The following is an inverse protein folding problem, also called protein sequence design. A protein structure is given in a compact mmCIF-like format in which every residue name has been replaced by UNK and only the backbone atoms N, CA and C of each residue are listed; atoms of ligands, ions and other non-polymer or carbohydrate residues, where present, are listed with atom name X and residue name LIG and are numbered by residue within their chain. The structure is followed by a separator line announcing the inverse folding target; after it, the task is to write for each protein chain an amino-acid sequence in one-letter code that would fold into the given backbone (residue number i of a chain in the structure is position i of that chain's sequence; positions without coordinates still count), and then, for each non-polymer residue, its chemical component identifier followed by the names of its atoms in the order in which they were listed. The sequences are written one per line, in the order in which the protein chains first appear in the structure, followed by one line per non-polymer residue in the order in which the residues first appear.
data_IF_915193386040
#
_entry.id   IF_915193386040
#
_cell.length_a   1.000
_cell.length_b   1.000
_cell.length_c   1.000
_cell.angle_alpha   90.00
_cell.angle_beta   90.00
_cell.angle_gamma   90.00
#
_symmetry.space_group_name_H-M   'P 1'
#
loop_
_entity.id
_entity.type
_entity.pdbx_description
1 polymer ?
#
# COMPACT_ATOMS: atom_id res chain seq x y z
N UNK A 1 -15.84 16.52 -18.26
CA UNK A 1 -14.79 16.19 -18.70
C UNK A 1 -14.35 15.22 -17.53
N UNK A 2 -14.26 13.59 -17.34
CA UNK A 2 -14.01 12.84 -17.19
C UNK A 2 -12.35 12.30 -16.85
N UNK A 3 -12.04 13.08 -15.86
CA UNK A 3 -10.50 12.35 -15.62
C UNK A 3 -10.02 10.88 -15.56
N UNK A 4 -9.37 10.23 -16.70
CA UNK A 4 -9.15 8.75 -16.55
C UNK A 4 -7.91 8.13 -16.01
N UNK A 5 -7.73 7.66 -14.81
CA UNK A 5 -6.79 6.79 -14.17
C UNK A 5 -6.71 5.88 -14.85
N UNK A 6 -6.03 5.27 -15.59
CA UNK A 6 -5.20 3.75 -16.00
C UNK A 6 -4.86 2.93 -15.21
N UNK A 7 -5.02 2.27 -14.85
CA UNK A 7 -4.73 0.70 -13.80
C UNK A 7 -4.08 -0.40 -15.00
N UNK A 8 -3.12 -0.86 -14.52
CA UNK A 8 -2.76 -1.87 -15.72
C UNK A 8 -2.24 -3.05 -14.67
N UNK A 9 -2.86 -4.72 -15.27
CA UNK A 9 -2.31 -5.57 -14.15
C UNK A 9 -1.53 -6.78 -15.22
N UNK A 10 -0.49 -7.35 -14.19
CA UNK A 10 0.14 -8.21 -14.11
C UNK A 10 -0.15 -9.67 -13.98
N UNK A 11 -0.72 -10.90 -15.10
CA UNK A 11 -0.94 -11.85 -15.24
C UNK A 11 -0.13 -13.14 -15.14
N UNK A 12 0.38 -13.89 -14.26
CA UNK A 12 1.21 -15.25 -15.10
C UNK A 12 0.12 -16.31 -14.29
N UNK A 13 0.00 -17.10 -15.26
CA UNK A 13 0.07 -18.45 -15.01
C UNK A 13 -0.40 -19.56 -16.22
N UNK A 14 0.03 -20.48 -16.22
CA UNK A 14 0.51 -20.98 -17.24
C UNK A 14 -0.36 -22.10 -17.44
N UNK A 15 -1.15 -21.97 -19.19
CA UNK A 15 -1.52 -22.48 -19.75
C UNK A 15 -1.36 -23.11 -21.58
N UNK A 16 -1.01 -24.25 -21.40
CA UNK A 16 -0.05 -24.58 -23.04
C UNK A 16 -2.23 -25.05 -23.66
N UNK A 17 -2.45 -24.69 -24.75
CA UNK A 17 -2.50 -25.29 -26.31
C UNK A 17 -2.77 -24.48 -26.95
N UNK A 18 -2.52 -25.17 -28.22
CA UNK A 18 -1.89 -25.08 -29.79
C UNK A 18 -3.25 -23.87 -30.77
N UNK A 19 -2.71 -23.37 -31.39
CA UNK A 19 -3.34 -23.38 -32.81
C UNK A 19 -4.65 -22.63 -32.99
N UNK A 20 -4.78 -21.42 -33.88
CA UNK A 20 -5.01 -21.13 -35.55
C UNK A 20 -4.80 -19.93 -35.64
N UNK A 21 -3.75 -19.91 -36.98
CA UNK A 21 -3.45 -18.48 -37.68
C UNK A 21 -3.76 -17.71 -38.36
N UNK A 22 -3.31 -16.48 -38.66
CA UNK A 22 -3.43 -15.48 -39.55
C UNK A 22 -4.51 -14.75 -40.12
N UNK A 23 -4.30 -13.29 -39.55
CA UNK A 23 -4.52 -12.43 -40.06
C UNK A 23 -4.61 -11.28 -39.71
N UNK A 24 -3.87 -10.18 -39.02
CA UNK A 24 -3.30 -9.40 -38.71
C UNK A 24 -1.84 -8.57 -38.66
N UNK A 25 -1.60 -9.06 -39.77
CA UNK A 25 -0.18 -8.27 -39.92
C UNK A 25 0.38 -7.45 -40.66
N UNK A 26 -0.26 -6.21 -41.22
CA UNK A 26 -0.38 -5.08 -42.09
C UNK A 26 -0.31 -3.62 -41.84
N UNK A 27 -1.05 -3.63 -40.41
CA UNK A 27 -1.18 -2.35 -39.59
C UNK A 27 -0.55 -1.72 -38.70
N UNK A 28 0.69 -2.63 -37.74
CA UNK A 28 1.40 -2.21 -37.01
C UNK A 28 2.61 -1.86 -37.17
N UNK A 29 2.82 -1.78 -38.28
CA UNK A 29 4.61 -1.31 -38.80
C UNK A 29 4.72 0.03 -39.44
N UNK A 30 3.46 0.78 -38.88
CA UNK A 30 3.55 2.43 -39.78
C UNK A 30 3.47 3.32 -38.63
N UNK A 31 3.09 2.56 -37.27
CA UNK A 31 3.50 3.32 -36.06
C UNK A 31 4.65 3.12 -35.30
N UNK A 32 5.07 2.41 -35.40
CA UNK A 32 6.76 1.66 -34.85
C UNK A 32 7.76 2.56 -35.19
N UNK A 33 7.61 3.23 -36.78
CA UNK A 33 8.94 4.27 -36.68
C UNK A 33 8.84 5.92 -36.74
N UNK A 34 7.54 6.57 -36.33
CA UNK A 34 7.98 7.77 -35.50
C UNK A 34 8.40 8.06 -34.23
N UNK A 35 8.33 6.94 -33.55
CA UNK A 35 8.98 7.47 -32.22
C UNK A 35 10.75 6.42 -31.75
N UNK A 36 11.17 5.96 -33.19
CA UNK A 36 12.58 6.07 -33.38
C UNK A 36 13.49 7.18 -33.54
N UNK A 37 13.33 8.25 -33.66
CA UNK A 37 13.61 9.36 -33.86
C UNK A 37 14.47 10.54 -32.92
N UNK A 38 14.28 10.09 -31.62
CA UNK A 38 14.86 10.47 -29.79
C UNK A 38 15.84 9.53 -29.56
N UNK A 39 16.73 9.35 -30.61
CA UNK A 39 18.36 8.73 -30.19
C UNK A 39 18.67 9.50 -28.65
N UNK A 40 17.94 8.43 -28.16
CA UNK A 40 18.48 8.66 -26.58
C UNK A 40 20.62 8.40 -26.88
N UNK A 41 20.60 9.36 -26.61
CA UNK A 41 22.79 9.43 -26.78
C UNK A 41 22.96 8.28 -25.68
N UNK A 42 23.98 7.83 -25.94
CA UNK A 42 25.18 6.31 -25.34
C UNK A 42 25.23 7.47 -24.08
N UNK A 43 24.37 6.81 -22.85
CA UNK A 43 24.91 7.12 -21.32
C UNK A 43 26.20 6.42 -21.85
N UNK A 44 26.96 7.24 -21.20
CA UNK A 44 27.72 6.73 -20.32
C UNK A 44 27.78 6.09 -18.88
N UNK A 45 29.04 4.84 -18.54
CA UNK A 45 28.81 4.06 -17.57
C UNK A 45 28.56 5.48 -16.56
N UNK A 46 27.07 5.44 -15.95
CA UNK A 46 26.96 6.38 -14.59
C UNK A 46 27.53 5.87 -13.70
N UNK A 47 28.46 6.45 -12.73
CA UNK A 47 28.75 5.78 -11.48
C UNK A 47 27.19 5.02 -10.88
N UNK A 48 27.37 3.86 -10.74
CA UNK A 48 25.99 2.81 -9.69
C UNK A 48 25.97 3.72 -8.84
N UNK A 49 24.34 4.89 -8.96
CA UNK A 49 24.12 5.47 -8.08
C UNK A 49 24.28 4.54 -6.24
N UNK A 50 24.51 5.17 -5.15
CA UNK A 50 23.73 4.10 -4.35
C UNK A 50 22.50 3.83 -3.95
N UNK A 51 22.11 2.86 -3.36
CA UNK A 51 20.40 2.36 -3.40
C UNK A 51 20.28 2.23 -2.02
N UNK A 52 18.87 3.16 -1.73
CA UNK A 52 18.43 2.93 -0.14
C UNK A 52 17.23 1.90 -0.71
N UNK A 53 17.10 1.11 0.55
CA UNK A 53 15.54 0.39 0.45
C UNK A 53 15.21 0.53 1.72
N UNK A 54 13.71 0.28 1.50
CA UNK A 54 12.48 0.41 2.67
C UNK A 54 11.79 -0.67 2.14
N UNK A 55 11.17 -1.04 3.52
CA UNK A 55 10.02 -2.13 3.34
C UNK A 55 8.18 -1.42 3.69
N UNK A 56 7.56 -1.79 3.13
CA UNK A 56 6.15 -1.29 2.58
C UNK A 56 5.27 -2.63 3.33
N UNK A 57 4.83 -3.04 4.75
CA UNK A 57 3.91 -3.57 5.03
C UNK A 57 2.95 -2.99 5.31
N UNK A 58 1.59 -3.53 4.59
CA UNK A 58 0.31 -2.80 4.98
C UNK A 58 -1.15 -4.03 5.41
N UNK A 59 -1.78 -4.23 5.66
CA UNK A 59 -3.10 -5.32 6.43
C UNK A 59 -3.01 -6.24 6.61
N UNK A 60 -2.26 -6.09 8.70
CA UNK A 60 -2.25 -7.35 8.81
C UNK A 60 -2.97 -7.64 9.39
N UNK A 61 -4.38 -7.55 9.73
CA UNK A 61 -5.18 -7.70 10.71
C UNK A 61 -5.37 -9.31 10.98
N UNK A 62 -4.48 -8.89 12.34
CA UNK A 62 -5.04 -10.02 13.20
C UNK A 62 -6.04 -10.34 13.87
N UNK A 63 -6.60 -11.90 13.88
CA UNK A 63 -7.52 -12.34 13.80
C UNK A 63 -7.34 -12.68 15.60
N UNK A 64 -7.11 -12.69 16.90
CA UNK A 64 -6.39 -13.35 17.61
C UNK A 64 -7.29 -14.91 18.27
N UNK A 65 -8.61 -14.86 17.70
CA UNK A 65 -9.36 -15.63 17.75
C UNK A 65 -9.10 -17.10 16.86
N UNK A 66 -7.94 -17.20 15.53
CA UNK A 66 -8.05 -17.84 14.85
C UNK A 66 -7.34 -19.13 15.76
N UNK A 67 -7.39 -20.43 15.68
CA UNK A 67 -7.09 -21.92 15.91
C UNK A 67 -7.54 -22.79 15.09
N UNK A 68 -6.57 -24.06 14.82
CA UNK A 68 -7.01 -25.44 13.97
C UNK A 68 -8.46 -25.73 15.15
N UNK A 69 -9.18 -26.32 14.82
CA UNK A 69 -10.55 -27.09 15.25
C UNK A 69 -11.27 -27.45 14.30
N UNK A 70 -12.16 -29.06 14.89
CA UNK A 70 -12.95 -29.83 13.80
C UNK A 70 -13.77 -28.64 13.41
N UNK A 71 -14.55 -28.04 14.23
CA UNK A 71 -15.09 -27.47 13.56
C UNK A 71 -15.21 -26.03 13.07
N UNK A 72 -15.36 -26.26 11.66
CA UNK A 72 -14.77 -25.31 10.58
C UNK A 72 -15.06 -23.92 10.88
N UNK A 73 -16.57 -23.95 11.32
CA UNK A 73 -17.17 -22.24 11.77
C UNK A 73 -16.30 -21.38 12.57
N UNK A 74 -15.90 -22.55 13.99
CA UNK A 74 -14.45 -22.15 15.05
C UNK A 74 -13.64 -21.90 14.58
N UNK A 75 -13.08 -21.60 13.54
CA UNK A 75 -12.09 -21.48 13.19
C UNK A 75 -10.90 -20.50 13.45
N UNK A 76 -12.34 -19.28 13.29
CA UNK A 76 -12.10 -17.40 13.68
C UNK A 76 -13.07 -16.85 13.04
N UNK A 77 -13.31 -15.93 14.37
CA UNK A 77 -14.07 -15.04 13.64
C UNK A 77 -14.13 -14.43 12.79
N UNK A 78 -12.97 -14.08 11.94
CA UNK A 78 -13.04 -13.08 10.72
C UNK A 78 -14.14 -13.84 9.62
N UNK A 79 -14.14 -14.97 9.63
CA UNK A 79 -14.92 -15.87 9.11
C UNK A 79 -16.57 -15.54 9.26
N UNK A 80 -17.26 -14.87 10.18
CA UNK A 80 -18.66 -14.75 10.71
C UNK A 80 -19.17 -15.93 10.51
N UNK A 81 -18.81 -17.58 11.13
CA UNK A 81 -19.44 -18.33 10.89
C UNK A 81 -19.34 -19.04 9.98
N UNK A 82 -19.29 -18.80 8.39
CA UNK A 82 -18.59 -19.58 7.50
C UNK A 82 -17.49 -20.96 7.76
N UNK A 83 -17.54 -21.67 7.34
CA UNK A 83 -16.86 -23.10 7.38
C UNK A 83 -15.35 -22.44 6.72
N UNK A 84 -14.39 -22.70 7.54
CA UNK A 84 -13.47 -21.84 7.21
C UNK A 84 -12.28 -23.17 5.78
N UNK A 85 -11.92 -23.03 4.76
CA UNK A 85 -11.84 -23.50 3.39
C UNK A 85 -11.04 -25.01 3.92
N UNK A 86 -9.52 -24.32 4.15
CA UNK A 86 -8.57 -25.45 4.30
C UNK A 86 -7.63 -24.50 5.47
N UNK A 87 -7.87 -24.71 6.78
CA UNK A 87 -7.35 -23.91 7.85
C UNK A 87 -5.94 -24.51 7.92
N UNK A 88 -4.84 -24.11 8.25
CA UNK A 88 -3.48 -24.65 8.57
C UNK A 88 -3.17 -23.28 9.92
N UNK A 89 -1.54 -23.69 10.08
CA UNK A 89 -0.90 -22.59 10.80
C UNK A 89 -0.84 -21.45 10.73
N UNK A 90 -0.73 -20.97 9.43
CA UNK A 90 -0.45 -19.92 8.41
C UNK A 90 -1.77 -18.95 8.31
N UNK A 91 -3.01 -19.84 8.75
CA UNK A 91 -4.02 -19.14 7.84
C UNK A 91 -5.19 -20.34 7.17
N UNK A 92 -6.15 -19.04 7.13
CA UNK A 92 -7.28 -19.93 5.63
C UNK A 92 -7.38 -18.62 4.78
N UNK A 93 -7.76 -18.85 3.55
CA UNK A 93 -8.75 -17.52 2.60
C UNK A 93 -10.26 -17.17 3.08
N UNK A 94 -10.32 -17.72 3.68
CA UNK A 94 -11.49 -16.88 4.77
C UNK A 94 -11.47 -16.62 6.11
N UNK A 95 -10.21 -16.49 6.38
CA UNK A 95 -10.17 -16.06 8.17
C UNK A 95 -8.87 -15.22 7.85
N UNK A 96 -8.97 -13.75 8.59
CA UNK A 96 -7.86 -12.78 9.12
C UNK A 96 -6.52 -13.53 9.40
N UNK A 97 -5.40 -12.93 9.16
CA UNK A 97 -4.41 -13.61 9.64
C UNK A 97 -3.87 -13.79 11.44
N UNK A 98 -3.83 -15.07 11.59
CA UNK A 98 -3.36 -15.50 12.30
C UNK A 98 -1.70 -14.74 12.87
N UNK A 99 -1.55 -14.83 14.21
CA UNK A 99 -0.60 -14.39 14.87
C UNK A 99 0.92 -14.50 14.51
N UNK A 100 0.79 -16.22 13.88
CA UNK A 100 1.86 -16.94 13.50
C UNK A 100 2.63 -16.76 12.36
N UNK A 101 0.71 -15.96 11.31
CA UNK A 101 1.47 -15.70 9.92
C UNK A 101 2.02 -14.23 9.77
N UNK A 102 1.76 -13.25 11.08
CA UNK A 102 2.23 -12.00 10.87
C UNK A 102 3.75 -12.37 11.43
N UNK A 103 3.86 -13.14 12.87
CA UNK A 103 5.48 -13.17 12.87
C UNK A 103 6.51 -13.53 12.22
N UNK A 104 5.55 -14.70 10.98
CA UNK A 104 6.77 -15.32 10.06
C UNK A 104 6.96 -14.40 9.12
N UNK A 105 5.98 -13.22 9.01
CA UNK A 105 6.46 -12.26 8.00
C UNK A 105 7.44 -11.18 8.20
N UNK A 106 7.45 -11.09 9.60
CA UNK A 106 8.72 -10.18 9.96
C UNK A 106 9.89 -10.81 10.35
N UNK A 107 9.75 -12.18 10.73
CA UNK A 107 11.47 -12.92 10.55
C UNK A 107 11.24 -12.94 8.97
N UNK A 108 11.05 -13.51 8.07
CA UNK A 108 10.96 -13.68 6.69
C UNK A 108 11.83 -12.00 6.38
N UNK A 109 11.30 -10.82 6.77
CA UNK A 109 11.92 -9.43 6.52
C UNK A 109 13.36 -9.47 6.95
N UNK A 110 13.49 -9.74 8.24
CA UNK A 110 14.62 -9.79 9.05
C UNK A 110 15.35 -10.96 8.71
N UNK A 111 15.34 -12.13 8.04
CA UNK A 111 16.25 -12.62 7.84
C UNK A 111 16.57 -12.89 6.17
N UNK A 112 15.94 -11.48 5.53
CA UNK A 112 16.44 -11.57 4.01
C UNK A 112 17.40 -10.78 3.61
N UNK A 113 18.22 -10.47 4.44
CA UNK A 113 19.44 -9.62 4.53
C UNK A 113 19.59 -8.60 3.71
N UNK A 114 18.56 -7.72 3.40
CA UNK A 114 18.29 -6.58 2.80
C UNK A 114 17.99 -6.00 4.11
N UNK A 115 19.13 -4.44 4.12
CA UNK A 115 19.79 -3.29 4.33
C UNK A 115 18.80 -2.31 4.32
N UNK A 116 17.95 -2.01 5.02
CA UNK A 116 16.42 -1.13 4.92
C UNK A 116 16.93 -0.18 5.48
N UNK A 117 16.73 1.37 5.34
CA UNK A 117 17.08 2.67 5.92
C UNK A 117 15.69 2.47 6.74
N UNK A 118 15.05 2.39 6.39
CA UNK A 118 13.34 2.43 7.19
C UNK A 118 12.25 1.67 6.62
N UNK A 119 10.92 1.74 7.37
CA UNK A 119 9.74 0.83 6.86
C UNK A 119 8.60 1.90 6.90
N UNK A 120 7.89 1.66 5.94
CA UNK A 120 6.34 2.44 5.97
C UNK A 120 5.25 1.24 5.99
N UNK A 121 4.40 1.77 7.31
CA UNK A 121 3.25 0.55 7.87
C UNK A 121 2.15 1.04 7.58
N UNK A 122 1.36 1.10 6.67
CA UNK A 122 0.00 1.54 6.30
C UNK A 122 -1.65 1.18 7.13
N UNK A 123 -1.25 0.50 8.33
CA UNK A 123 -2.45 0.24 8.84
C UNK A 123 -2.93 -1.14 9.07
N UNK A 124 -4.09 -0.73 9.25
CA UNK A 124 -5.30 -2.07 9.62
C UNK A 124 -5.15 -3.41 10.21
N UNK A 125 -5.14 -3.45 11.70
CA UNK A 125 -4.44 -4.14 12.38
C UNK A 125 -5.52 -5.33 13.20
N UNK A 126 -6.70 -4.90 13.17
CA UNK A 126 -7.62 -5.64 13.89
C UNK A 126 -8.61 -6.66 12.79
N UNK A 127 -9.04 -7.41 13.17
CA UNK A 127 -9.64 -8.23 12.03
C UNK A 127 -11.56 -7.75 11.34
N UNK A 128 -11.39 -8.54 10.83
CA UNK A 128 -12.63 -8.12 10.15
C UNK A 128 -13.96 -8.95 10.80
N UNK A 129 -14.09 -8.63 11.73
CA UNK A 129 -15.07 -9.04 12.79
C UNK A 129 -16.57 -8.11 12.85
N UNK A 130 -18.10 -8.86 13.30
CA UNK A 130 -19.13 -7.60 13.34
C UNK A 130 -18.45 -6.74 14.39
N UNK A 131 -18.71 -5.21 13.90
CA UNK A 131 -18.74 -4.49 15.43
C UNK A 131 -18.70 -4.44 16.29
N UNK A 132 -19.96 -5.12 17.18
CA UNK A 132 -20.13 -5.72 18.77
C UNK A 132 -18.96 -6.32 18.84
N UNK A 133 -18.26 -7.34 18.39
CA UNK A 133 -17.23 -7.80 18.70
C UNK A 133 -16.06 -7.27 18.81
N UNK A 134 -15.64 -5.95 18.56
CA UNK A 134 -14.73 -5.33 18.57
C UNK A 134 -15.26 -4.18 20.04
N UNK A 135 -13.99 -3.34 20.96
CA UNK A 135 -14.43 -2.12 21.20
C UNK A 135 -13.34 -1.40 21.25
N UNK A 136 -13.46 -0.23 21.81
CA UNK A 136 -11.91 0.91 21.11
C UNK A 136 -11.00 0.43 22.03
N UNK A 137 -11.13 -0.34 23.63
CA UNK A 137 -10.15 -1.30 23.90
C UNK A 137 -9.19 -2.27 23.47
N UNK A 138 -10.17 -3.17 22.66
CA UNK A 138 -9.57 -4.11 21.98
C UNK A 138 -8.94 -3.61 20.37
N UNK A 139 -9.52 -3.04 19.82
CA UNK A 139 -8.56 -2.38 18.78
C UNK A 139 -7.61 -1.63 19.11
N UNK A 140 -7.35 -0.71 20.67
CA UNK A 140 -5.73 0.12 21.17
C UNK A 140 -4.82 -1.23 20.94
N UNK A 141 -5.45 -2.27 21.83
CA UNK A 141 -4.75 -3.68 22.05
C UNK A 141 -3.67 -4.37 21.08
N UNK A 142 -5.17 -4.17 19.63
CA UNK A 142 -4.36 -4.82 19.11
C UNK A 142 -3.31 -4.01 18.03
N UNK A 143 -3.40 -2.95 17.88
CA UNK A 143 -2.24 -1.75 17.68
C UNK A 143 -1.26 -2.19 18.25
N UNK A 144 -1.81 -1.84 19.59
CA UNK A 144 -0.44 -1.91 20.48
C UNK A 144 0.31 -3.17 20.30
N UNK A 145 -0.43 -4.49 20.34
CA UNK A 145 0.69 -5.55 20.00
C UNK A 145 0.98 -5.62 18.69
N UNK A 146 0.76 -4.94 17.74
CA UNK A 146 1.43 -5.00 16.03
C UNK A 146 2.58 -4.19 16.59
N UNK A 147 2.64 -3.11 16.97
CA UNK A 147 3.69 -2.13 17.87
C UNK A 147 4.42 -2.30 18.22
N UNK A 148 4.25 -3.16 19.26
CA UNK A 148 5.41 -3.97 19.87
C UNK A 148 6.30 -4.91 19.01
N UNK A 149 5.29 -5.65 18.67
CA UNK A 149 6.28 -7.06 17.41
C UNK A 149 6.83 -6.18 16.94
N UNK A 150 6.81 -5.46 16.02
CA UNK A 150 7.12 -4.72 14.98
C UNK A 150 9.15 -4.17 15.35
N UNK A 151 8.83 -3.02 16.51
CA UNK A 151 9.97 -2.93 17.63
C UNK A 151 10.75 -3.94 17.82
N UNK A 152 10.30 -5.31 18.28
CA UNK A 152 10.87 -6.42 18.87
C UNK A 152 11.44 -6.96 17.75
N UNK A 153 11.45 -7.27 16.61
CA UNK A 153 12.17 -7.33 15.41
C UNK A 153 12.95 -6.65 14.76
N UNK A 154 12.59 -5.57 14.69
CA UNK A 154 13.19 -4.12 14.29
C UNK A 154 13.88 -2.77 15.13
N UNK A 155 13.95 -3.29 16.13
CA UNK A 155 14.55 -2.01 17.41
C UNK A 155 15.06 -0.86 17.40
N UNK A 156 15.66 -1.14 16.11
CA UNK A 156 16.92 0.70 15.50
C UNK A 156 16.24 0.58 14.18
N UNK A 157 14.88 0.53 13.51
CA UNK A 157 14.57 0.49 12.56
C UNK A 157 13.54 1.77 12.64
N UNK A 158 13.54 2.87 11.81
CA UNK A 158 12.47 3.94 12.34
C UNK A 158 11.51 3.45 11.21
N UNK A 159 10.25 3.28 11.64
CA UNK A 159 9.13 3.21 11.29
C UNK A 159 8.30 4.51 10.53
N UNK A 160 7.40 4.80 9.33
CA UNK A 160 6.31 5.44 9.13
C UNK A 160 5.19 4.92 9.05
N UNK A 161 4.65 4.81 10.41
CA UNK A 161 2.82 3.87 10.28
C UNK A 161 1.65 5.12 10.07
N UNK A 162 0.73 4.62 9.08
CA UNK A 162 -0.16 5.34 9.03
C UNK A 162 -1.58 4.61 9.59
N UNK A 163 -3.00 5.17 10.18
CA UNK A 163 -4.21 4.61 10.21
C UNK A 163 -4.49 3.96 9.25
N UNK A 164 -5.16 2.48 9.38
CA UNK A 164 -6.39 2.09 8.62
C UNK A 164 -7.56 2.44 8.84
N UNK A 165 -8.63 1.85 8.26
CA UNK A 165 -9.94 2.04 8.72
C UNK A 165 -10.84 1.46 9.76
N UNK A 166 -9.94 -0.35 9.96
CA UNK A 166 -10.20 -0.99 10.97
C UNK A 166 -9.38 -0.84 12.26
N UNK A 167 -8.24 0.36 12.44
CA UNK A 167 -7.74 1.04 13.41
C UNK A 167 -8.97 1.77 14.20
N UNK A 168 -9.66 1.88 14.62
CA UNK A 168 -10.69 2.46 15.09
C UNK A 168 -11.73 1.64 15.43
N UNK A 169 -12.66 2.06 16.37
CA UNK A 169 -13.85 1.60 16.66
C UNK A 169 -14.62 2.66 16.82
N UNK A 170 -16.45 2.82 16.73
CA UNK A 170 -16.57 1.41 15.23
C UNK A 170 -15.79 1.79 14.20
N UNK A 171 -15.55 0.54 13.43
CA UNK A 171 -14.48 0.42 12.00
C UNK A 171 -15.35 1.81 11.44
N UNK A 172 -14.04 2.59 10.57
CA UNK A 172 -14.45 3.42 9.33
C UNK A 172 -14.84 4.61 10.04
N UNK A 173 -14.96 4.79 11.18
CA UNK A 173 -15.69 6.51 11.59
C UNK A 173 -14.49 7.17 12.47
N UNK A 174 -13.13 7.26 11.66
CA UNK A 174 -12.10 8.19 12.17
C UNK A 174 -12.54 9.71 12.50
N UNK A 175 -12.58 10.36 13.72
CA UNK A 175 -13.04 11.66 13.74
C UNK A 175 -12.31 12.48 13.34
N UNK A 176 -12.84 13.86 13.17
CA UNK A 176 -11.50 14.71 12.75
C UNK A 176 -10.88 15.73 13.93
N UNK A 177 -10.97 15.34 15.46
CA UNK A 177 -10.34 16.06 16.23
C UNK A 177 -9.63 14.86 17.09
N UNK A 178 -9.01 15.35 18.17
CA UNK A 178 -8.19 13.66 19.15
C UNK A 178 -9.75 13.14 19.88
N UNK A 179 -9.31 12.10 19.83
CA UNK A 179 -9.26 10.64 20.15
C UNK A 179 -8.79 9.85 21.08
N UNK A 180 -9.50 9.07 22.20
CA UNK A 180 -8.58 8.09 22.83
C UNK A 180 -7.56 6.87 21.68
N UNK A 181 -8.23 6.38 20.55
CA UNK A 181 -7.35 5.77 20.35
C UNK A 181 -6.18 6.66 19.13
N UNK A 182 -6.41 7.91 19.14
CA UNK A 182 -5.21 8.77 18.38
C UNK A 182 -4.32 9.17 19.43
N UNK A 183 -4.98 8.99 20.58
CA UNK A 183 -3.97 9.43 21.66
C UNK A 183 -2.98 8.30 22.08
N UNK A 184 -3.76 6.58 22.42
CA UNK A 184 -3.06 5.77 22.74
C UNK A 184 -2.16 5.15 21.72
N UNK A 185 -2.53 5.58 20.36
CA UNK A 185 -1.52 5.24 19.03
C UNK A 185 -0.27 6.15 19.40
N UNK A 186 -0.67 7.08 19.43
CA UNK A 186 0.52 8.28 19.32
C UNK A 186 1.54 7.56 20.50
N UNK A 187 0.81 7.33 21.76
CA UNK A 187 2.01 7.01 22.66
C UNK A 187 2.44 5.64 22.41
N UNK A 188 2.51 4.38 21.76
CA UNK A 188 2.83 3.55 20.83
C UNK A 188 3.74 4.27 19.76
N UNK A 189 3.53 5.25 19.25
CA UNK A 189 4.94 5.52 17.76
C UNK A 189 5.27 6.36 18.60
N UNK A 190 5.41 7.20 19.70
CA UNK A 190 6.39 7.94 20.20
C UNK A 190 8.16 7.56 20.19
N UNK A 191 8.12 6.38 20.16
CA UNK A 191 9.63 6.05 19.69
C UNK A 191 10.06 5.94 18.61
N UNK A 192 9.13 6.11 17.17
CA UNK A 192 9.57 6.54 15.68
C UNK A 192 9.35 7.80 15.42
N UNK A 193 8.44 8.47 15.88
CA UNK A 193 7.91 9.93 15.55
C UNK A 193 8.62 11.10 16.78
N UNK A 194 9.03 11.80 16.51
CA UNK A 194 9.34 13.08 16.88
C UNK A 194 7.92 13.73 17.64
N UNK A 195 8.08 14.86 18.71
CA UNK A 195 7.34 15.42 19.25
C UNK A 195 6.26 15.82 18.75
N UNK A 196 6.65 16.74 17.51
CA UNK A 196 5.89 17.32 16.71
C UNK A 196 5.01 16.53 15.62
N UNK A 197 5.38 16.00 15.60
CA UNK A 197 4.61 14.73 14.71
C UNK A 197 4.00 14.18 15.37
N UNK A 198 4.24 13.26 16.73
CA UNK A 198 2.89 12.95 18.06
C UNK A 198 1.84 14.23 18.26
N UNK A 199 2.31 15.51 18.68
CA UNK A 199 1.29 16.59 18.37
C UNK A 199 0.41 16.87 17.70
N UNK A 200 0.94 16.47 16.19
CA UNK A 200 -0.56 16.89 14.73
C UNK A 200 -1.29 15.55 14.95
N UNK A 201 -0.55 14.28 15.13
CA UNK A 201 -1.41 12.90 14.93
C UNK A 201 -2.20 12.52 16.12
N UNK A 202 -2.27 13.55 17.32
CA UNK A 202 -3.04 13.32 18.57
C UNK A 202 -4.12 14.02 18.03
N UNK A 203 -3.94 15.37 17.25
CA UNK A 203 -5.08 16.21 16.73
C UNK A 203 -6.15 15.30 15.67
N UNK A 204 -5.71 14.37 14.69
CA UNK A 204 -6.29 14.34 13.31
C UNK A 204 -5.97 12.84 12.80
N UNK A 205 -5.29 12.35 13.44
CA UNK A 205 -4.18 11.07 12.82
C UNK A 205 -3.45 10.94 11.61
N UNK A 206 -3.34 11.80 11.30
CA UNK A 206 -1.91 12.40 10.44
C UNK A 206 -0.60 13.02 10.94
N UNK A 207 0.35 12.70 10.00
CA UNK A 207 1.70 13.88 10.74
C UNK A 207 2.58 13.94 9.59
N UNK A 208 3.77 14.74 9.75
CA UNK A 208 4.98 14.84 8.57
C UNK A 208 6.02 14.36 9.80
N UNK A 209 7.33 14.26 8.99
CA UNK A 209 8.82 13.96 9.64
C UNK A 209 9.47 13.82 8.86
N UNK A 210 10.75 14.36 8.89
CA UNK A 210 11.93 14.04 7.65
C UNK A 210 12.55 12.83 8.61
N UNK A 211 12.80 12.24 7.48
CA UNK A 211 14.19 11.31 7.59
C UNK A 211 15.50 11.48 6.92
N UNK A 212 16.41 11.31 8.07
CA UNK A 212 17.56 11.77 7.52
C UNK A 212 18.75 10.17 7.33
N UNK A 213 18.48 9.92 6.22
CA UNK A 213 19.35 9.00 5.81
C UNK A 213 21.08 9.23 6.08
N UNK A 214 21.88 8.27 6.67
CA UNK A 214 22.89 8.38 6.54
C UNK A 214 24.01 8.37 5.16
N UNK A 215 23.26 7.98 4.22
CA UNK A 215 24.25 7.54 2.85
C UNK A 215 23.44 8.63 1.72
N UNK A 216 22.58 9.99 2.29
CA UNK A 216 21.96 10.58 1.37
C UNK A 216 22.61 12.18 2.31
N UNK A 217 22.81 13.12 1.52
CA UNK A 217 22.72 14.78 2.06
C UNK A 217 21.96 15.56 2.23
N UNK A 218 20.61 15.18 1.42
CA UNK A 218 19.28 15.09 1.76
C UNK A 218 18.01 15.04 2.36
N UNK A 219 17.30 15.30 3.39
CA UNK A 219 16.45 14.99 4.14
C UNK A 219 15.21 14.38 3.44
N UNK A 220 14.72 13.38 3.78
CA UNK A 220 13.36 12.76 2.66
C UNK A 220 12.13 13.45 3.78
N UNK A 221 10.63 14.18 3.32
CA UNK A 221 9.98 14.24 4.14
C UNK A 221 9.26 12.87 3.74
N UNK A 222 8.87 12.52 5.35
CA UNK A 222 7.44 11.67 5.13
C UNK A 222 6.09 12.10 5.79
N UNK A 223 5.22 12.37 4.68
CA UNK A 223 3.92 13.01 5.04
C UNK A 223 2.78 11.44 5.26
N UNK A 224 2.50 11.16 6.27
CA UNK A 224 1.42 10.35 6.83
C UNK A 224 -0.21 10.94 6.72
N UNK A 225 -0.89 10.67 5.41
CA UNK A 225 -2.13 11.40 5.67
C UNK A 225 -3.03 9.40 6.22
N UNK A 226 -4.00 10.34 7.18
CA UNK A 226 -5.55 10.13 7.12
C UNK A 226 -6.40 9.70 6.43
N UNK A 227 -6.54 9.16 5.04
CA UNK A 227 -6.91 9.10 3.89
C UNK A 227 -8.86 8.47 4.54
N UNK A 228 -8.68 8.03 6.16
CA UNK A 228 -10.18 7.52 6.29
C UNK A 228 -10.81 8.38 6.14
N UNK A 229 -10.29 9.43 6.25
CA UNK A 229 -11.02 10.85 6.95
C UNK A 229 -12.27 11.01 5.37
N UNK A 230 -11.72 10.60 4.55
CA UNK A 230 -11.83 10.75 3.05
C UNK A 230 -12.98 9.44 2.35
N UNK A 231 -13.22 8.32 3.24
CA UNK A 231 -13.69 6.97 3.21
C UNK A 231 -14.91 7.11 3.37
N UNK A 232 -15.68 6.68 1.77
CA UNK A 232 -16.94 6.58 2.04
C UNK A 232 -17.94 6.01 3.35
N UNK A 233 -17.76 4.67 3.51
CA UNK A 233 -18.00 4.48 4.90
C UNK A 233 -18.11 5.58 6.02
N UNK A 234 -17.14 6.25 6.20
CA UNK A 234 -17.22 7.32 7.48
C UNK A 234 -17.66 8.52 7.88
N UNK A 235 -18.98 8.15 8.47
CA UNK A 235 -20.21 9.01 8.38
C UNK A 235 -19.94 10.08 8.76
N UNK A 236 -18.87 10.24 10.29
CA UNK A 236 -18.16 11.75 10.90
C UNK A 236 -18.05 12.44 9.89
N UNK A 237 -17.58 12.32 8.68
CA UNK A 237 -17.11 13.58 7.95
C UNK A 237 -18.04 13.74 6.77
N UNK A 238 -19.27 13.57 7.21
CA UNK A 238 -20.34 14.09 5.92
C UNK A 238 -20.38 15.27 5.72
N UNK A 239 -20.47 15.74 4.55
CA UNK A 239 -20.70 17.46 4.59
C UNK A 239 -19.47 18.18 4.96
N UNK A 240 -18.92 17.49 5.73
CA UNK A 240 -17.56 18.63 6.25
C UNK A 240 -16.61 18.59 4.65
N UNK A 241 -16.30 20.15 4.14
CA UNK A 241 -15.49 20.39 3.51
C UNK A 241 -13.63 19.95 3.05
N UNK A 242 -12.98 20.07 4.83
CA UNK A 242 -11.78 19.86 4.64
C UNK A 242 -11.37 19.14 6.17
N UNK A 243 -12.11 17.51 6.40
CA UNK A 243 -12.13 17.52 7.47
C UNK A 243 -10.55 17.17 8.32
N UNK A 244 -10.64 17.38 9.82
CA UNK A 244 -9.60 17.86 10.36
C UNK A 244 -8.62 18.97 9.75
N UNK A 245 -8.85 19.60 8.73
CA UNK A 245 -8.04 20.67 8.35
C UNK A 245 -7.15 20.00 7.58
N UNK A 246 -6.96 18.73 7.30
CA UNK A 246 -6.14 17.98 6.74
C UNK A 246 -5.55 18.18 4.94
N UNK A 247 -6.48 18.65 4.08
CA UNK A 247 -6.15 19.25 2.81
C UNK A 247 -5.52 20.84 3.19
N UNK A 248 -5.88 22.08 3.63
CA UNK A 248 -5.20 22.91 4.37
C UNK A 248 -3.95 22.79 4.76
N UNK A 249 -3.92 21.61 5.77
CA UNK A 249 -2.25 21.36 6.18
C UNK A 249 -1.35 20.98 5.48
N UNK A 250 -1.87 19.86 4.31
CA UNK A 250 -0.85 19.08 3.42
C UNK A 250 -0.84 20.17 2.21
N UNK A 251 -1.36 21.02 2.13
CA UNK A 251 -0.99 22.23 0.86
C UNK A 251 0.19 22.89 1.58
N UNK A 252 0.04 23.33 3.12
CA UNK A 252 0.92 24.05 3.80
C UNK A 252 2.57 23.24 3.86
N UNK A 253 2.59 21.55 4.02
CA UNK A 253 3.65 21.38 4.43
C UNK A 253 4.39 20.65 2.59
N UNK A 254 3.15 20.94 1.80
CA UNK A 254 3.96 20.56 0.34
C UNK A 254 4.51 22.10 -0.02
N UNK A 255 4.16 23.06 -0.15
CA UNK A 255 4.53 24.34 -0.58
C UNK A 255 5.85 24.65 0.54
N UNK A 256 6.00 23.92 1.75
CA UNK A 256 7.24 24.54 2.75
C UNK A 256 8.09 23.18 2.11
N UNK A 257 8.04 22.44 1.62
CA UNK A 257 8.67 21.13 1.19
C UNK A 257 9.70 21.45 0.38
N UNK A 258 8.46 22.52 -1.31
CA UNK A 258 8.72 23.58 -2.58
C UNK A 258 10.25 23.93 -2.30
N UNK A 259 9.89 24.75 -1.55
CA UNK A 259 10.12 26.08 -0.92
C UNK A 259 11.73 25.52 -0.71
N UNK A 260 12.15 24.61 0.16
CA UNK A 260 12.86 24.10 0.70
C UNK A 260 14.16 22.93 -0.28
N UNK A 261 13.24 22.68 -1.61
CA UNK A 261 13.54 21.43 -1.86
C UNK A 261 13.82 20.39 -1.62
N UNK A 262 12.70 20.08 -0.93
CA UNK A 262 13.20 18.41 0.06
C UNK A 262 12.01 17.65 -1.04
N UNK A 263 12.15 16.63 -1.10
CA UNK A 263 11.44 15.61 -1.45
C UNK A 263 10.33 14.99 -0.32
N UNK A 264 9.21 14.39 -0.87
CA UNK A 264 8.26 13.91 -0.17
C UNK A 264 8.03 12.37 -1.24
N UNK A 265 7.77 11.57 0.55
CA UNK A 265 6.56 10.44 0.19
C UNK A 265 5.93 10.76 0.80
N UNK A 266 4.70 10.32 0.05
CA UNK A 266 2.74 10.37 0.36
C UNK A 266 2.68 8.51 0.39
N UNK A 267 2.37 8.76 1.94
CA UNK A 267 1.95 7.54 3.06
C UNK A 267 0.40 7.78 3.20
N UNK A 268 -0.30 6.68 3.21
CA UNK A 268 -1.80 6.67 3.43
C UNK A 268 -2.55 5.20 3.27
N UNK A 269 -3.85 5.38 4.36
CA UNK A 269 -4.00 3.78 4.00
C UNK A 269 -5.14 3.56 2.95
N UNK A 270 -6.48 4.36 3.04
CA UNK A 270 -7.20 4.10 1.57
C UNK A 270 -6.69 4.68 0.11
N UNK A 271 -6.36 4.32 -0.45
CA UNK A 271 -5.88 5.08 -1.61
C UNK A 271 -6.85 6.04 -1.91
N UNK A 272 -6.07 7.30 -3.20
CA UNK A 272 -7.13 8.02 -4.13
C UNK A 272 -7.21 7.16 -5.54
N UNK A 273 -8.12 7.52 -6.08
CA UNK A 273 -8.05 7.04 -7.81
C UNK A 273 -9.71 5.75 -7.74
N UNK A 274 -9.79 4.70 -8.83
CA UNK A 274 -10.86 4.04 -8.36
C UNK A 274 -10.29 2.72 -8.64
N UNK A 275 -11.26 2.16 -7.71
CA UNK A 275 -11.03 0.48 -7.38
C UNK A 275 -11.05 0.13 -8.73
N UNK A 276 -9.19 -1.02 -9.21
CA UNK A 276 -9.51 -1.58 -10.24
C UNK A 276 -10.34 -2.68 -10.53
N UNK A 277 -11.26 -3.26 -9.51
CA UNK A 277 -12.12 -4.22 -9.73
C UNK A 277 -13.26 -3.82 -9.49
N UNK A 278 -13.94 -2.31 -10.24
CA UNK A 278 -14.93 -2.15 -9.58
C UNK A 278 -15.56 -0.81 -10.73
N UNK A 279 -16.67 -0.91 -11.21
CA UNK A 279 -16.84 0.39 -12.26
C UNK A 279 -17.08 1.51 -11.93
N UNK A 280 -16.47 2.77 -12.45
CA UNK A 280 -16.71 3.88 -11.89
C UNK A 280 -16.83 4.52 -9.94
N UNK A 281 -16.27 3.46 -9.93
CA UNK A 281 -16.05 3.63 -8.03
C UNK A 281 -14.81 3.76 -7.74
N UNK A 282 -14.75 5.22 -6.94
CA UNK A 282 -13.07 6.02 -6.11
C UNK A 282 -13.50 5.06 -5.24
N UNK A 283 -12.30 4.80 -3.79
CA UNK A 283 -11.84 4.18 -2.92
C UNK A 283 -12.30 4.85 -1.67
N UNK A 284 -11.84 6.44 -2.12
CA UNK A 284 -12.92 7.61 -0.83
C UNK A 284 -14.01 8.83 -1.85
N UNK A 285 -14.55 9.09 -1.23
CA UNK A 285 -15.39 10.09 -2.18
C UNK A 285 -15.08 10.89 -2.54
N UNK A 286 -16.00 10.69 -3.99
CA UNK A 286 -15.63 11.74 -5.25
C UNK A 286 -14.80 13.01 -5.34
N UNK A 287 -15.91 13.77 -4.03
CA UNK A 287 -15.08 15.18 -3.92
C UNK A 287 -13.59 15.27 -3.41
N UNK A 288 -13.17 14.46 -2.32
CA UNK A 288 -12.05 14.31 -1.43
C UNK A 288 -11.01 13.49 -2.58
N UNK A 289 -11.06 12.90 -3.17
CA UNK A 289 -10.58 12.16 -4.96
C UNK A 289 -10.08 13.17 -5.18
N UNK A 290 -11.05 14.17 -5.85
CA UNK A 290 -10.62 15.26 -6.69
C UNK A 290 -9.74 16.33 -6.31
N UNK A 291 -9.76 16.76 -4.92
CA UNK A 291 -9.11 17.74 -4.23
C UNK A 291 -7.93 17.19 -4.34
N UNK A 292 -7.44 15.52 -3.77
CA UNK A 292 -6.38 15.56 -3.91
C UNK A 292 -5.14 15.18 -5.06
N UNK A 293 -6.24 14.78 -6.04
CA UNK A 293 -5.49 14.89 -7.72
C UNK A 293 -5.31 15.76 -7.51
N UNK A 294 -6.07 17.43 -7.42
CA UNK A 294 -5.54 18.80 -7.53
C UNK A 294 -3.91 18.82 -6.73
N UNK A 295 -4.42 18.40 -5.53
CA UNK A 295 -2.94 18.78 -4.56
C UNK A 295 -1.67 18.09 -5.04
N UNK A 296 -1.33 16.83 -5.23
CA UNK A 296 -0.65 15.95 -5.52
C UNK A 296 -0.35 16.09 -7.25
N UNK A 297 -1.18 16.95 -8.21
CA UNK A 297 -0.92 17.25 -9.51
C UNK A 297 0.36 18.73 -9.73
N UNK A 298 -0.56 19.44 -8.70
CA UNK A 298 0.35 20.63 -8.24
C UNK A 298 1.86 20.55 -7.69
N UNK A 299 1.74 19.76 -6.98
CA UNK A 299 2.67 19.55 -6.09
C UNK A 299 3.82 18.52 -6.81
N UNK A 300 3.87 18.03 -7.94
CA UNK A 300 4.18 16.72 -8.41
C UNK A 300 5.85 16.40 -8.57
N UNK A 301 6.36 18.07 -8.69
CA UNK A 301 7.93 18.03 -8.64
C UNK A 301 8.13 17.64 -7.19
N UNK A 302 7.84 17.84 -6.51
CA UNK A 302 8.26 17.47 -4.67
C UNK A 302 7.83 15.72 -4.12
N UNK A 303 6.70 15.69 -4.78
CA UNK A 303 6.22 14.34 -4.61
C UNK A 303 6.95 13.57 -5.75
N UNK A 304 7.89 12.12 -4.55
CA UNK A 304 8.82 11.74 -5.63
C UNK A 304 8.31 9.94 -5.32
N UNK A 305 7.27 10.13 -4.82
CA UNK A 305 6.16 8.67 -4.28
C UNK A 305 5.29 8.49 -3.56
N UNK A 306 4.11 7.69 -3.79
CA UNK A 306 2.70 7.67 -2.93
C UNK A 306 2.45 6.29 -2.72
N UNK A 307 2.40 5.54 -1.15
CA UNK A 307 2.21 4.63 -1.24
C UNK A 307 1.08 4.17 0.03
N UNK A 308 -0.02 3.11 -0.60
CA UNK A 308 -1.05 2.92 -0.36
C UNK A 308 -1.61 1.90 0.22
N UNK A 309 -2.64 1.19 1.09
CA UNK A 309 -2.89 -0.35 1.62
C UNK A 309 -3.92 -0.61 0.87
N UNK A 310 -5.53 -1.05 1.90
CA UNK A 310 -6.37 -1.01 1.95
C UNK A 310 -7.23 -2.35 1.42
N UNK A 311 -6.75 -1.96 -0.04
CA UNK A 311 -7.42 -2.96 -1.34
C UNK A 311 -7.18 -4.07 -1.32
N UNK A 312 -6.26 -4.83 -0.52
CA UNK A 312 -5.47 -5.85 -0.15
C UNK A 312 -4.91 -6.77 -1.35
N UNK A 313 -4.42 -5.89 -2.61
CA UNK A 313 -4.15 -5.84 -3.64
C UNK A 313 -3.08 -4.99 -4.45
N UNK A 314 -1.50 -5.55 -4.71
CA UNK A 314 -1.04 -5.56 -5.60
C UNK A 314 -1.56 -4.40 -6.75
N UNK A 315 -1.53 -2.91 -6.80
CA UNK A 315 -1.83 -2.38 -8.01
C UNK A 315 -1.21 -0.82 -8.22
N UNK A 316 -1.23 -0.08 -8.87
CA UNK A 316 -0.31 0.99 -9.76
C UNK A 316 -0.95 1.85 -10.14
N UNK A 317 -1.28 3.36 -9.96
CA UNK A 317 -1.33 4.34 -10.94
C UNK A 317 -0.31 5.17 -10.81
N UNK A 318 -0.79 5.67 -12.04
CA UNK A 318 -0.01 6.91 -12.52
C UNK A 318 -0.94 8.32 -12.95
N UNK A 319 -0.32 8.99 -12.24
CA UNK A 319 -1.29 10.56 -12.07
C UNK A 319 -0.63 10.76 -13.14
N UNK A 320 -1.47 11.55 -14.19
CA UNK A 320 -1.34 12.82 -15.35
C UNK A 320 -1.47 13.97 -15.39
N UNK A 321 -0.66 14.44 -15.76
CA UNK A 321 -0.87 16.43 -15.54
C UNK A 321 -2.08 16.27 -16.59
N UNK A 322 -2.29 18.02 -16.59
CA UNK A 322 -3.29 18.13 -18.01
C UNK A 322 -3.02 18.30 -19.45
N UNK A 323 -1.44 17.98 -19.60
CA UNK A 323 -1.20 17.44 -20.85
C UNK A 323 -0.84 16.16 -20.77
N UNK A 324 -1.73 15.40 -20.08
CA UNK A 324 -1.44 13.38 -20.31
C UNK A 324 0.29 13.55 -20.07
N UNK A 325 0.74 13.99 -19.27
CA UNK A 325 1.91 13.43 -19.25
C UNK A 325 2.27 12.99 -17.69
N UNK A 326 2.72 11.34 -17.71
CA UNK A 326 2.93 11.13 -16.40
C UNK A 326 3.36 11.96 -15.20
N UNK A 327 3.66 12.71 -14.07
CA UNK A 327 3.89 13.02 -12.96
C UNK A 327 4.26 12.56 -12.05
N UNK A 328 3.41 11.36 -11.56
CA UNK A 328 3.66 11.00 -10.06
C UNK A 328 3.38 9.42 -10.14
N UNK A 329 3.90 8.27 -9.35
CA UNK A 329 3.45 7.09 -9.42
C UNK A 329 2.69 6.56 -7.79
N UNK A 330 1.74 6.20 -7.80
CA UNK A 330 1.07 5.58 -6.34
C UNK A 330 0.96 4.04 -6.46
N UNK A 331 1.45 3.63 -5.68
CA UNK A 331 2.26 2.15 -5.18
C UNK A 331 0.96 1.96 -4.16
N UNK A 332 0.19 0.43 -4.57
CA UNK A 332 -1.17 -0.13 -3.23
C UNK A 332 -0.79 -1.42 -3.15
N UNK A 333 0.35 -1.89 -1.87
CA UNK A 333 0.94 -3.12 -1.27
C UNK A 333 -0.41 -4.15 -1.18
N UNK A 334 -0.49 -5.32 -1.46
CA UNK A 334 -1.01 -6.33 -0.87
C UNK A 334 -1.00 -6.53 0.59
N UNK A 335 -1.97 -6.75 1.09
CA UNK A 335 -2.03 -7.40 2.61
C UNK A 335 -1.54 -8.64 2.37
N UNK A 336 -0.80 -8.72 4.19
CA UNK A 336 -0.35 -10.20 4.92
C UNK A 336 -1.51 -10.85 5.09
N UNK A 337 -2.95 -10.40 5.02
CA UNK A 337 -4.08 -11.18 5.21
C UNK A 337 -4.54 -11.74 4.04
N UNK A 338 -4.34 -13.04 4.24
CA UNK A 338 -4.99 -13.87 3.00
C UNK A 338 -7.13 -13.55 3.07
N UNK A 339 -7.44 -12.85 3.57
CA UNK A 339 -8.54 -13.14 3.91
C UNK A 339 -9.47 -13.04 2.60
N UNK A 340 -10.76 -13.40 2.38
CA UNK A 340 -11.96 -12.90 1.22
C UNK A 340 -12.84 -13.42 1.82
N UNK A 341 -13.88 -12.53 0.91
CA UNK A 341 -15.70 -12.83 1.26
C UNK A 341 -15.86 -14.25 0.83
N UNK A 342 -16.50 -14.93 1.10
CA UNK A 342 -17.40 -16.35 0.55
C UNK A 342 -17.72 -16.24 -0.97
N UNK A 343 -18.31 -15.18 -0.86
CA UNK A 343 -18.88 -14.57 -2.59
C UNK A 343 -17.49 -14.43 -3.32
N UNK A 344 -16.24 -14.11 -3.18
CA UNK A 344 -15.12 -13.79 -3.66
C UNK A 344 -14.59 -14.76 -4.33
N UNK A 345 -14.25 -15.46 -5.40
CA UNK A 345 -13.84 -16.41 -6.20
C UNK A 345 -12.11 -16.01 -5.44
N UNK A 346 -11.51 -14.78 -5.83
CA UNK A 346 -9.92 -14.75 -5.59
C UNK A 346 -9.73 -13.88 -4.23
N UNK A 347 -8.96 -14.20 -3.77
CA UNK A 347 -8.26 -13.40 -2.53
C UNK A 347 -6.62 -13.46 -3.11
N UNK A 348 -5.91 -12.83 -1.99
CA UNK A 348 -4.15 -12.45 -2.39
C UNK A 348 -3.65 -13.20 -1.75
N UNK A 349 -2.14 -13.73 -1.85
CA UNK A 349 -1.90 -14.39 -1.22
C UNK A 349 -0.88 -13.56 -0.03
N UNK A 350 -0.62 -13.85 1.27
CA UNK A 350 0.23 -12.75 2.19
C UNK A 350 1.23 -12.14 1.13
N UNK A 351 1.61 -10.85 1.31
CA UNK A 351 2.60 -10.33 0.73
C UNK A 351 3.54 -9.07 1.75
N UNK A 352 4.88 -9.13 1.17
CA UNK A 352 5.54 -7.73 1.56
C UNK A 352 6.08 -7.45 0.82
N UNK A 353 6.39 -5.68 1.13
CA UNK A 353 7.01 -5.37 -0.69
C UNK A 353 8.42 -4.76 -0.52
N UNK A 354 9.39 -4.69 -0.97
CA UNK A 354 10.80 -4.18 -0.76
C UNK A 354 10.83 -2.45 -2.10
N UNK A 355 11.04 -1.91 -1.51
CA UNK A 355 11.03 -0.70 -2.42
C UNK A 355 13.04 -0.41 -2.52
N UNK A 356 13.51 0.16 -3.76
CA UNK A 356 14.98 0.53 -3.88
C UNK A 356 14.64 2.02 -4.55
N UNK A 357 15.46 3.24 -4.04
CA UNK A 357 15.31 4.63 -4.26
C UNK A 357 16.53 5.22 -4.05
N UNK A 358 16.80 6.06 -5.42
CA UNK A 358 18.39 6.89 -5.51
C UNK A 358 18.19 7.54 -4.39
N UNK A 359 19.71 7.60 -4.05
CA UNK A 359 20.11 8.61 -2.69
C UNK A 359 20.13 9.45 -2.77
N UNK A 360 20.53 10.41 -4.17
CA UNK A 360 20.26 11.74 -4.91
C UNK A 360 19.05 12.49 -4.97
N UNK A 361 18.32 11.78 -5.08
CA UNK A 361 16.60 12.27 -5.39
C UNK A 361 15.64 11.35 -4.72
N UNK A 362 15.50 10.73 -4.13
CA UNK A 362 14.56 9.91 -3.66
C UNK A 362 13.84 9.14 -4.68
N UNK A 363 14.08 9.13 -6.27
CA UNK A 363 13.31 8.42 -6.82
C UNK A 363 13.25 7.00 -6.95
N UNK A 364 12.26 6.66 -7.31
CA UNK A 364 11.80 5.09 -7.17
C UNK A 364 12.90 4.26 -8.43
N UNK A 365 13.54 3.45 -8.15
CA UNK A 365 14.03 3.24 -9.00
C UNK A 365 13.25 1.16 -9.28
N UNK A 366 13.49 0.72 -8.67
CA UNK A 366 12.88 -0.99 -8.44
C UNK A 366 11.56 -1.25 -7.18
N UNK A 367 10.58 -2.24 -7.72
CA UNK A 367 10.20 -2.83 -6.12
C UNK A 367 10.46 -4.36 -6.59
N UNK A 368 10.08 -4.77 -5.31
CA UNK A 368 10.43 -6.10 -5.32
C UNK A 368 8.98 -7.24 -3.97
N UNK A 369 8.30 -7.90 -4.66
CA UNK A 369 7.32 -8.29 -4.24
C UNK A 369 7.35 -9.53 -3.24
N UNK A 370 7.84 -9.80 -2.52
CA UNK A 370 7.96 -10.95 -2.08
C UNK A 370 6.58 -11.71 -1.35
N UNK A 371 5.98 -12.48 -2.00
CA UNK A 371 4.90 -13.35 -1.80
C UNK A 371 4.70 -14.87 -1.04
N UNK A 372 4.18 -15.37 0.44
CA UNK A 372 4.19 -16.45 0.41
C UNK A 372 2.67 -17.04 0.06
N UNK A 373 2.84 -18.20 -0.85
CA UNK A 373 2.02 -19.22 -1.69
C UNK A 373 1.70 -20.06 -0.43
N UNK A 374 0.22 -20.40 -0.26
CA UNK A 374 -0.82 -21.67 0.56
C UNK A 374 -0.42 -22.77 -0.44
N UNK A 375 0.93 -24.47 -0.04
CA UNK A 375 0.55 -25.27 -0.95
C UNK A 375 -0.08 -26.36 -0.53
N UNK A 376 -0.98 -27.02 -1.05
CA UNK A 376 -1.63 -27.68 -1.05
C UNK A 376 -1.11 -28.91 -1.39
N UNK A 377 -0.41 -29.89 -0.64
CA UNK A 377 0.46 -31.04 -0.56
C UNK A 377 0.06 -31.90 0.54
N UNK A 378 -0.24 -32.64 0.76
CA UNK A 378 -0.79 -33.86 1.80
C UNK A 378 -0.74 -33.09 3.54
N UNK A 379 -2.06 -32.85 3.78
CA UNK A 379 -2.45 -32.95 5.11
C UNK A 379 -1.28 -32.03 6.45
N UNK A 380 -0.12 -31.13 5.23
CA UNK A 380 0.38 -30.53 6.63
C UNK A 380 0.65 -29.19 5.65
N UNK A 381 0.88 -28.12 6.04
CA UNK A 381 1.58 -26.80 5.86
C UNK A 381 2.85 -26.99 6.12
N UNK A 382 3.22 -27.87 5.72
CA UNK A 382 4.81 -27.99 5.35
C UNK A 382 5.68 -26.33 5.35
N UNK A 383 6.68 -26.00 6.28
CA UNK A 383 7.51 -25.51 6.51
C UNK A 383 8.49 -25.03 5.43
N UNK A 384 7.48 -24.16 4.37
CA UNK A 384 8.34 -23.54 3.13
C UNK A 384 8.13 -22.00 3.02
N UNK A 385 8.30 -21.63 4.05
CA UNK A 385 8.60 -20.14 3.79
C UNK A 385 9.76 -20.00 2.82
N UNK A 386 10.18 -20.84 2.31
CA UNK A 386 11.61 -21.16 1.08
C UNK A 386 11.09 -20.46 -0.02
N UNK A 387 9.95 -20.89 -0.58
CA UNK A 387 9.29 -20.29 -1.85
C UNK A 387 8.37 -18.70 -2.14
N UNK A 388 8.62 -17.84 -1.05
CA UNK A 388 8.55 -16.53 -1.16
C UNK A 388 9.32 -16.21 -2.78
N UNK A 389 8.57 -16.19 -3.56
CA UNK A 389 9.29 -15.68 -5.08
C UNK A 389 9.10 -14.07 -4.98
N UNK A 390 10.94 -13.71 -5.47
CA UNK A 390 10.74 -12.40 -5.56
C UNK A 390 10.02 -11.69 -7.47
N UNK A 391 9.08 -11.46 -7.05
CA UNK A 391 8.68 -10.83 -8.42
C UNK A 391 9.29 -8.68 -8.61
N UNK A 392 9.98 -8.91 -9.33
CA UNK A 392 10.38 -7.58 -10.26
C UNK A 392 9.71 -6.83 -11.03
N UNK A 393 9.31 -6.06 -10.39
CA UNK A 393 8.94 -4.86 -11.16
C UNK A 393 9.83 -4.19 -11.56
N UNK A 394 9.73 -3.91 -12.93
CA UNK A 394 11.00 -3.11 -13.37
C UNK A 394 10.99 -1.89 -13.66
N UNK A 395 11.67 -0.73 -13.43
CA UNK A 395 12.07 0.59 -13.60
C UNK A 395 10.88 1.64 -13.22
N UNK A 396 10.99 2.13 -12.09
CA UNK A 396 9.80 2.57 -11.16
C UNK A 396 9.82 4.34 -11.62
N UNK A 397 10.50 4.98 -12.54
CA UNK A 397 10.27 5.99 -13.30
C UNK A 397 9.20 6.83 -14.11
N UNK A 398 7.92 7.82 -13.74
CA UNK A 398 7.06 8.20 -13.90
C UNK A 398 7.01 8.17 -15.63
N UNK A 399 8.37 8.71 -16.82
CA UNK A 399 7.84 8.26 -18.11
C UNK A 399 7.83 7.01 -18.24
N UNK A 400 8.23 5.70 -17.62
CA UNK A 400 8.57 4.44 -18.25
C UNK A 400 7.01 3.71 -17.86
N UNK A 401 6.44 3.99 -16.90
CA UNK A 401 5.28 3.31 -16.51
C UNK A 401 4.44 3.64 -17.71
N UNK A 402 4.02 4.79 -18.44
CA UNK A 402 3.28 4.83 -19.64
C UNK A 402 3.91 3.51 -20.63
N UNK A 403 5.00 3.37 -20.93
CA UNK A 403 5.53 2.43 -21.95
C UNK A 403 4.48 0.64 -21.21
N UNK A 404 4.63 0.33 -20.25
CA UNK A 404 4.50 -0.86 -19.78
C UNK A 404 2.37 -1.13 -19.51
N UNK A 405 1.82 0.29 -19.27
CA UNK A 405 0.60 0.19 -19.81
C UNK A 405 0.15 0.72 -21.13
N UNK A 406 1.21 0.86 -21.83
CA UNK A 406 0.29 1.00 -23.03
C UNK A 406 1.03 -0.96 -23.66
N UNK A 407 1.90 -1.38 -22.74
CA UNK A 407 2.02 -3.25 -23.14
C UNK A 407 0.43 -3.67 -22.46
N UNK A 408 -0.06 -3.66 -21.66
CA UNK A 408 -0.86 -4.02 -20.96
C UNK A 408 -2.42 -3.14 -21.93
N UNK A 409 -2.67 -2.67 -22.80
CA UNK A 409 -4.25 -2.18 -23.59
C UNK A 409 -5.29 -3.47 -23.37
N UNK A 410 -5.67 -3.24 -21.97
CA UNK A 410 -6.79 -4.12 -21.88
C UNK A 410 -8.06 -3.63 -23.28
N UNK A 411 -8.87 -4.64 -24.24
CA UNK A 411 -9.65 -4.04 -24.82
C UNK A 411 -10.63 -3.89 -24.58
N UNK A 412 -10.41 -2.29 -24.01
CA UNK A 412 -11.58 -1.15 -24.06
C UNK A 412 -12.37 -1.14 -24.73
N UNK A 413 -13.44 -1.89 -25.44
CA UNK A 413 -14.28 -1.21 -26.67
C UNK A 413 -15.01 -0.02 -25.72
N UNK A 414 -14.82 1.10 -26.58
CA UNK A 414 -15.37 2.52 -26.19
C UNK A 414 -16.98 2.08 -25.68
N UNK A 415 -17.21 2.22 -24.54
CA UNK A 415 -18.92 2.68 -23.90
C UNK A 415 -18.04 3.49 -23.11
#
# INVERSE_FOLDING_TARGET
MRYRLRAGFSRHGPTWSRGWGGLASRLTLGLALLCSALEAAPAGPQPRSAVGQFWHVSDLHLDPTYHITPDRTKVCSSSKGANASNPGPFGDFLCDSPYQLILSAFAFMKDSNQQVSFMIWTGDSPPHVPVKELSTKLVISIIGNMSSTIRNFFPDLQVFPALGNHDYWPQDQLPVTTSEVYNAVADFWKPWLTDEAIGTFRKGGFYTQLFESSDSSQPLRIISLNTNLYYSPNSVTVNITDPANQFAWLEGILEASSQKEEKVYIIGHVPIGYLPYARNTTAIREYYNERLVKIFRKYSSVIAGQFFGHTHRDSIMVLLDEEEKPVNSLFVAPAVTPVKNVWQMESNNPGVRLYQYDLLDYSLLVSKDFKAFFKTLNNSIIKNYSEMSAFVVLWLLVGRWCLLLFFFPGKGKEI
#
